data_IF_007929351737
#
_entry.id   IF_007929351737
#
_cell.length_a   1.000
_cell.length_b   1.000
_cell.length_c   1.000
_cell.angle_alpha   90.00
_cell.angle_beta   90.00
_cell.angle_gamma   90.00
#
_symmetry.space_group_name_H-M   'P 1'
#
loop_
_entity.id
_entity.type
_entity.pdbx_description
1 polymer ?
#
# COMPACT_ATOMS: atom_id res chain seq x y z
N UNK A 1 -18.22 -0.16 -11.79
CA UNK A 1 -17.73 0.06 -10.62
C UNK A 1 -16.53 1.09 -10.95
N UNK A 2 -16.53 1.88 -10.39
CA UNK A 2 -15.44 3.03 -10.72
C UNK A 2 -13.95 2.47 -10.20
N UNK A 3 -13.16 2.19 -11.16
CA UNK A 3 -11.79 1.36 -11.20
C UNK A 3 -10.55 2.19 -10.92
N UNK A 4 -11.00 3.56 -10.74
CA UNK A 4 -10.08 4.65 -10.43
C UNK A 4 -9.94 4.92 -8.96
N UNK A 5 -10.90 4.80 -8.26
CA UNK A 5 -10.54 4.58 -6.53
C UNK A 5 -10.28 3.54 -5.53
N UNK A 6 -9.07 4.21 -4.54
CA UNK A 6 -8.22 2.90 -3.49
C UNK A 6 -9.72 2.47 -3.26
N UNK A 7 -9.15 0.97 -3.06
CA UNK A 7 -10.10 -0.02 -2.11
C UNK A 7 -9.13 -0.40 -1.00
N UNK A 8 -10.39 -0.51 0.10
CA UNK A 8 -9.87 -0.48 1.50
C UNK A 8 -8.19 -2.23 1.42
N UNK A 9 -8.02 -1.88 1.91
CA UNK A 9 -6.68 -3.10 1.86
C UNK A 9 -6.73 -4.06 3.48
N UNK A 10 -6.56 -2.76 4.35
CA UNK A 10 -6.63 -3.17 5.95
C UNK A 10 -7.36 -2.50 6.60
N UNK A 11 -7.63 -2.80 7.99
CA UNK A 11 -8.00 -1.37 9.12
C UNK A 11 -6.64 -1.99 9.93
N UNK A 12 -6.16 -0.62 10.65
CA UNK A 12 -5.57 -0.92 11.88
C UNK A 12 -6.19 -0.26 13.15
N UNK A 13 -5.94 -0.84 14.19
CA UNK A 13 -6.41 0.19 15.23
C UNK A 13 -4.96 0.12 16.06
N UNK A 14 -4.88 1.58 16.20
CA UNK A 14 -3.93 2.32 16.70
C UNK A 14 -4.61 1.90 18.12
N UNK A 15 -3.07 0.91 18.89
CA UNK A 15 -2.74 0.89 20.48
C UNK A 15 -1.80 1.20 20.95
N UNK A 16 -1.84 1.17 22.30
CA UNK A 16 -0.73 2.40 22.92
C UNK A 16 0.97 1.53 22.50
N UNK A 17 1.19 0.06 21.87
CA UNK A 17 2.23 -0.32 21.61
C UNK A 17 3.03 0.54 20.70
N UNK A 18 1.53 1.06 19.75
CA UNK A 18 2.23 1.33 18.37
C UNK A 18 2.16 3.14 18.51
N UNK A 19 2.16 3.77 19.90
CA UNK A 19 2.54 5.52 20.19
C UNK A 19 4.06 5.49 20.09
N UNK A 20 4.67 6.39 19.48
CA UNK A 20 5.64 6.85 19.91
C UNK A 20 5.75 7.82 21.09
N UNK A 21 7.29 8.26 21.74
CA UNK A 21 7.34 8.44 23.20
C UNK A 21 6.39 10.12 23.25
N UNK A 22 6.07 10.43 22.29
CA UNK A 22 4.59 11.59 22.34
C UNK A 22 3.84 11.20 22.08
N UNK A 23 3.09 10.12 22.38
CA UNK A 23 1.59 9.79 22.89
C UNK A 23 1.02 9.88 21.30
N UNK A 24 1.84 9.84 20.36
CA UNK A 24 1.10 9.70 18.74
C UNK A 24 1.83 8.62 18.10
N UNK A 25 1.15 7.88 17.45
CA UNK A 25 1.42 7.16 16.25
C UNK A 25 2.82 7.43 15.91
N UNK A 26 3.61 6.55 16.32
CA UNK A 26 5.23 6.58 15.60
C UNK A 26 5.32 6.42 14.01
N UNK A 27 5.76 7.14 13.17
CA UNK A 27 5.89 7.44 11.95
C UNK A 27 6.53 5.80 11.43
N UNK A 28 7.51 5.57 11.97
CA UNK A 28 8.05 3.81 11.33
C UNK A 28 7.09 2.69 11.52
N UNK A 29 5.96 2.95 12.67
CA UNK A 29 5.17 1.76 12.38
C UNK A 29 3.63 2.59 11.74
N UNK A 30 3.62 3.55 11.24
CA UNK A 30 2.97 3.73 10.45
C UNK A 30 3.48 3.59 8.91
N UNK A 31 4.57 3.78 8.69
CA UNK A 31 5.08 3.07 7.27
C UNK A 31 4.89 1.35 7.10
N UNK A 32 5.58 0.97 8.50
CA UNK A 32 5.01 -0.66 8.50
C UNK A 32 3.94 -1.19 8.14
N UNK A 33 3.20 -0.12 8.22
CA UNK A 33 1.53 -0.61 7.79
C UNK A 33 1.40 -0.67 6.84
N UNK A 34 1.92 0.36 5.88
CA UNK A 34 1.59 0.79 4.37
C UNK A 34 2.24 0.16 3.58
N UNK A 35 3.69 -0.43 4.12
CA UNK A 35 4.48 -1.34 3.38
C UNK A 35 3.61 -2.95 3.28
N UNK A 36 3.56 -3.48 4.83
CA UNK A 36 2.98 -4.59 5.27
C UNK A 36 1.09 -4.88 4.04
N UNK A 37 0.41 -3.71 4.45
CA UNK A 37 -0.94 -3.97 3.23
C UNK A 37 -0.38 -3.77 1.77
N UNK A 38 0.63 -2.86 1.23
CA UNK A 38 0.96 -2.92 -0.24
C UNK A 38 1.66 -3.69 -0.74
N UNK A 39 2.77 -4.94 0.43
CA UNK A 39 3.32 -5.83 -0.06
C UNK A 39 2.06 -7.25 -0.77
N UNK A 40 1.02 -7.64 0.91
CA UNK A 40 -0.12 -8.21 0.39
C UNK A 40 -1.04 -7.69 -0.60
N UNK A 41 -1.04 -6.39 -1.18
CA UNK A 41 -1.56 -6.36 -2.19
C UNK A 41 -1.27 -6.05 -3.61
N UNK A 42 -0.20 -6.23 -3.59
CA UNK A 42 0.81 -6.33 -4.94
C UNK A 42 0.80 -8.17 -4.83
N UNK A 43 1.18 -8.63 -4.16
CA UNK A 43 1.22 -10.34 -4.15
C UNK A 43 -0.01 -10.62 -4.54
N UNK A 44 -0.88 -10.03 -4.03
CA UNK A 44 -2.13 -10.41 -4.68
C UNK A 44 -2.69 -10.46 -6.63
N UNK A 45 -2.51 -9.14 -6.91
CA UNK A 45 -2.43 -8.22 -7.94
C UNK A 45 -1.46 -9.22 -9.38
N UNK A 46 -0.17 -9.51 -8.60
CA UNK A 46 1.03 -10.02 -9.59
C UNK A 46 1.21 -11.84 -9.17
N UNK A 47 0.37 -12.53 -8.74
CA UNK A 47 0.00 -13.54 -8.04
C UNK A 47 1.35 -14.22 -7.89
N UNK A 48 1.58 -13.52 -6.91
CA UNK A 48 3.31 -14.09 -6.53
C UNK A 48 4.22 -12.85 -5.08
N UNK A 49 5.47 -13.66 -5.00
CA UNK A 49 5.99 -12.95 -3.98
C UNK A 49 6.71 -11.40 -4.37
N UNK A 50 6.43 -10.85 -3.75
CA UNK A 50 7.41 -9.62 -4.24
C UNK A 50 7.86 -8.81 -3.05
N UNK A 51 9.03 -7.86 -3.58
CA UNK A 51 9.61 -7.04 -2.46
C UNK A 51 9.82 -5.18 -2.62
N UNK A 52 9.75 -4.94 -1.62
CA UNK A 52 9.64 -3.33 -1.97
C UNK A 52 11.08 -2.66 -2.51
N UNK A 53 10.72 -2.02 -3.29
CA UNK A 53 12.42 -1.60 -3.91
C UNK A 53 12.18 0.01 -4.11
N UNK A 54 11.23 0.89 -3.60
CA UNK A 54 11.26 2.06 -3.72
C UNK A 54 9.93 2.29 -2.95
N UNK A 55 9.74 3.25 -2.12
CA UNK A 55 8.71 4.32 -1.07
C UNK A 55 9.29 5.72 -2.00
N UNK A 56 8.30 6.59 -2.66
CA UNK A 56 8.43 7.72 -2.68
C UNK A 56 8.15 8.93 -1.97
N UNK A 57 8.13 9.89 -1.88
CA UNK A 57 7.60 10.96 -0.59
C UNK A 57 6.49 10.74 -0.09
N UNK A 58 6.93 10.43 1.58
CA UNK A 58 5.32 10.57 2.38
C UNK A 58 5.18 11.29 3.06
N UNK A 59 4.40 11.85 3.47
CA UNK A 59 3.99 12.98 4.12
C UNK A 59 3.04 12.85 5.22
N UNK A 60 3.59 13.21 6.28
CA UNK A 60 2.49 12.85 7.37
C UNK A 60 2.06 14.05 7.58
N UNK A 61 0.55 14.15 7.08
CA UNK A 61 -0.58 15.02 7.56
C UNK A 61 -0.64 15.77 8.82
N UNK A 62 -2.00 14.86 9.36
CA UNK A 62 -2.01 14.80 10.26
C UNK A 62 -1.57 13.68 11.63
N UNK A 63 -1.50 14.23 12.78
CA UNK A 63 -1.42 13.25 13.93
C UNK A 63 -2.24 11.60 14.04
N UNK A 64 -1.77 10.59 14.66
CA UNK A 64 -3.10 9.68 14.57
C UNK A 64 -2.95 9.43 16.29
N UNK A 65 -3.52 9.21 17.13
CA UNK A 65 -3.78 8.79 18.49
C UNK A 65 -3.68 7.47 18.70
N UNK A 66 -4.06 7.04 19.62
CA UNK A 66 -4.54 5.87 20.59
C UNK A 66 -5.98 5.81 20.25
N UNK A 67 -6.58 4.41 19.88
CA UNK A 67 -7.81 4.32 19.70
C UNK A 67 -8.36 4.97 18.71
N UNK A 68 -7.95 5.97 17.15
CA UNK A 68 -7.91 6.01 16.36
C UNK A 68 -8.52 4.22 15.29
N UNK A 69 -9.01 4.16 14.07
CA UNK A 69 -8.95 3.50 13.26
C UNK A 69 -8.10 3.96 12.09
N UNK A 70 -7.67 3.29 11.56
CA UNK A 70 -6.65 3.82 10.21
C UNK A 70 -6.82 2.58 9.25
N UNK A 71 -7.83 3.05 8.16
CA UNK A 71 -7.56 2.06 6.94
C UNK A 71 -6.80 3.08 5.97
N UNK A 72 -6.03 1.44 5.67
CA UNK A 72 -5.47 1.54 4.57
C UNK A 72 -5.99 1.48 3.17
N UNK A 73 -5.47 2.07 1.97
CA UNK A 73 -6.50 2.13 1.22
C UNK A 73 -5.24 2.34 0.21
N UNK A 74 -5.96 1.45 -1.03
CA UNK A 74 -4.75 1.19 -2.31
C UNK A 74 -5.15 0.60 -3.83
N UNK A 75 -4.40 1.81 -4.45
CA UNK A 75 -4.61 1.08 -6.15
C UNK A 75 -3.50 0.65 -6.55
N UNK A 76 -3.26 -0.30 -7.71
CA UNK A 76 -2.62 0.14 -8.48
C UNK A 76 -2.47 1.16 -9.64
N UNK A 77 -1.50 1.86 -9.67
CA UNK A 77 -0.88 2.95 -10.57
C UNK A 77 -0.36 3.13 -12.12
N UNK A 78 0.52 2.13 -11.89
CA UNK A 78 1.34 1.09 -13.04
C UNK A 78 1.67 0.07 -12.65
N UNK A 79 1.63 -0.67 -13.67
CA UNK A 79 2.08 -2.33 -13.86
C UNK A 79 3.42 -2.20 -15.34
N UNK A 80 4.51 -2.82 -14.77
CA UNK A 80 5.63 -2.65 -15.69
C UNK A 80 5.94 -4.49 -15.75
N UNK A 81 7.11 -4.79 -16.48
CA UNK A 81 7.56 -5.83 -16.73
C UNK A 81 7.25 -7.09 -16.04
N UNK A 82 8.29 -6.27 -15.04
CA UNK A 82 8.26 -7.26 -13.31
C UNK A 82 7.68 -6.56 -12.36
N UNK A 83 7.59 -4.89 -12.19
CA UNK A 83 7.49 -4.10 -11.22
C UNK A 83 5.82 -3.69 -11.37
N UNK A 84 5.30 -3.13 -10.22
CA UNK A 84 3.74 -2.97 -9.86
C UNK A 84 3.98 -1.40 -8.82
N UNK A 85 3.44 -0.30 -9.16
CA UNK A 85 3.54 0.79 -8.58
C UNK A 85 2.58 0.88 -7.64
N UNK A 86 1.96 1.06 -6.48
CA UNK A 86 0.82 1.44 -6.27
C UNK A 86 0.81 2.44 -5.54
N UNK A 87 -0.37 3.29 -4.96
CA UNK A 87 -1.03 4.40 -4.70
C UNK A 87 -1.38 4.41 -3.63
N UNK A 88 -0.85 4.47 -2.25
CA UNK A 88 -1.24 3.64 -0.76
C UNK A 88 -1.98 5.13 -0.03
N UNK A 89 -3.17 5.12 0.86
CA UNK A 89 -3.50 6.56 1.64
C UNK A 89 -3.41 5.39 2.74
N UNK A 90 -3.33 6.39 3.70
CA UNK A 90 -3.81 5.85 5.42
C UNK A 90 -5.28 6.91 5.69
N UNK A 91 -6.01 6.45 5.75
CA UNK A 91 -7.19 7.13 6.18
C UNK A 91 -7.64 7.12 7.86
N UNK A 92 -8.30 7.94 7.97
CA UNK A 92 -8.68 7.36 9.46
C UNK A 92 -10.10 7.46 9.52
N UNK A 93 -10.83 6.15 9.76
CA UNK A 93 -12.06 5.78 9.28
C UNK A 93 -13.39 6.42 10.26
N UNK A 94 -12.77 7.37 10.78
CA UNK A 94 -13.86 8.00 11.98
C UNK A 94 -14.72 9.62 10.68
N UNK A 95 -13.36 9.94 10.25
CA UNK A 95 -13.65 10.93 9.80
C UNK A 95 -13.28 11.50 8.43
N UNK A 96 -13.14 10.29 8.23
CA UNK A 96 -12.44 9.96 6.65
C UNK A 96 -11.28 11.29 6.62
N UNK A 97 -10.55 11.67 7.27
CA UNK A 97 -9.17 12.50 7.54
C UNK A 97 -8.31 11.64 6.81
N UNK A 98 -7.27 12.18 5.58
CA UNK A 98 -6.04 11.79 5.50
C UNK A 98 -5.09 11.71 5.69
N UNK A 99 -4.62 10.93 6.70
CA UNK A 99 -3.61 10.59 7.86
C UNK A 99 -2.04 10.93 6.43
N UNK A 100 -2.00 9.93 5.65
CA UNK A 100 -0.61 9.66 4.93
C UNK A 100 -1.17 9.03 3.58
N UNK A 101 -0.47 9.59 2.35
CA UNK A 101 -0.28 9.18 1.13
C UNK A 101 1.47 8.98 0.39
N UNK A 102 1.17 7.81 -0.05
CA UNK A 102 2.70 7.07 -0.75
C UNK A 102 2.39 6.46 -1.67
N UNK A 103 3.22 6.52 -2.87
CA UNK A 103 3.68 5.61 -3.76
C UNK A 103 4.51 4.65 -2.91
N UNK A 104 4.32 3.03 -3.51
CA UNK A 104 5.44 2.34 -2.88
C UNK A 104 5.50 1.37 -4.55
N UNK A 105 6.81 1.39 -4.77
CA UNK A 105 7.13 0.00 -5.91
C UNK A 105 7.37 -0.95 -5.39
N UNK A 106 6.82 -2.16 -5.88
CA UNK A 106 7.26 -3.60 -5.86
C UNK A 106 7.69 -4.13 -6.88
N UNK A 107 8.36 -5.30 -6.94
CA UNK A 107 9.22 -5.68 -7.76
C UNK A 107 8.27 -7.40 -7.59
N UNK A 108 8.08 -8.21 -8.72
CA UNK A 108 7.73 -9.46 -8.36
C UNK A 108 9.06 -10.44 -8.35
N UNK A 109 9.33 -11.44 -7.42
CA UNK A 109 10.47 -11.98 -7.50
C UNK A 109 10.24 -13.74 -7.59
N UNK A 110 11.03 -14.44 -8.31
CA UNK A 110 10.96 -16.04 -8.19
C UNK A 110 11.85 -16.57 -7.36
N UNK A 111 11.06 -17.72 -6.47
CA UNK A 111 11.76 -18.46 -5.34
C UNK A 111 13.60 -18.17 -5.02
N UNK A 112 14.25 -17.91 -5.61
CA UNK A 112 15.58 -17.29 -5.56
C UNK A 112 15.45 -15.77 -5.23
N UNK A 113 14.58 -14.90 -5.08
CA UNK A 113 14.01 -13.44 -4.30
C UNK A 113 15.26 -12.69 -6.00
N UNK A 114 15.21 -13.34 -6.97
CA UNK A 114 15.31 -12.45 -8.33
C UNK A 114 14.18 -12.01 -9.24
N UNK A 115 14.65 -10.81 -10.21
CA UNK A 115 13.71 -10.50 -10.19
C UNK A 115 12.74 -11.06 -11.27
N UNK A 116 11.32 -11.70 -11.51
CA UNK A 116 11.09 -12.33 -12.78
C UNK A 116 9.77 -11.34 -12.76
N UNK A 117 9.51 -11.85 -14.40
CA UNK A 117 8.36 -11.17 -14.93
C UNK A 117 6.93 -11.05 -15.23
N UNK A 118 6.31 -10.47 -14.64
CA UNK A 118 4.55 -10.59 -14.35
C UNK A 118 3.91 -11.00 -15.49
N UNK A 119 3.36 -12.16 -15.63
CA UNK A 119 2.55 -12.65 -17.38
C UNK A 119 1.60 -12.05 -17.66
N UNK A 120 1.98 -11.92 -19.07
CA UNK A 120 1.10 -11.17 -19.70
C UNK A 120 -0.34 -10.63 -19.46
N UNK A 121 -1.04 -12.34 -19.33
CA UNK A 121 -2.47 -12.08 -19.10
C UNK A 121 -2.50 -11.33 -17.53
N UNK A 122 -2.05 -11.80 -16.53
CA UNK A 122 -2.05 -10.84 -15.63
C UNK A 122 -1.90 -9.19 -15.94
N UNK A 123 -0.96 -8.88 -16.43
CA UNK A 123 -0.73 -7.83 -16.79
C UNK A 123 -1.62 -6.84 -17.52
N UNK A 124 -2.19 -7.73 -18.40
CA UNK A 124 -3.64 -7.05 -19.05
C UNK A 124 -4.94 -7.16 -17.96
N UNK A 125 -4.96 -8.22 -17.04
CA UNK A 125 -6.26 -8.45 -16.30
C UNK A 125 -5.57 -6.96 -15.17
N UNK A 126 -4.77 -6.76 -14.52
CA UNK A 126 -4.37 -5.36 -13.66
C UNK A 126 -4.71 -4.31 -14.46
N UNK A 127 -3.97 -4.00 -15.95
CA UNK A 127 -4.71 -2.75 -16.81
C UNK A 127 -6.02 -2.19 -16.92
N UNK A 128 -7.02 -3.96 -17.40
CA UNK A 128 -8.21 -3.97 -17.64
C UNK A 128 -9.13 -3.30 -15.91
N UNK A 129 -8.32 -3.76 -14.84
CA UNK A 129 -9.27 -3.86 -12.99
C UNK A 129 -9.01 -2.34 -12.92
N UNK A 130 -7.67 -1.62 -13.08
CA UNK A 130 -7.32 -0.37 -12.46
C UNK A 130 -7.54 0.50 -13.82
N UNK A 131 -8.14 0.66 -15.18
CA UNK A 131 -7.89 1.35 -15.72
C UNK A 131 -6.28 1.90 -16.26
N UNK A 132 -5.49 1.25 -16.46
CA UNK A 132 -4.29 1.73 -16.94
C UNK A 132 -4.03 1.37 -18.23
N UNK A 133 -4.18 2.45 -19.05
CA UNK A 133 -3.31 2.40 -20.47
C UNK A 133 -2.49 1.47 -20.79
#
# INVERSE_FOLDING_TARGET
MDTSTKQLIVSKLCKTLDLGVNGNLFGGRLLEWLDEAGAIFAYKQVRGYVVTVKVSEVLFKVPVHERDIIDIMGRVKHVGTTSLTLEIDAVNARNDTLVCSCEIVYVRVNDKNEPSPIADDTRMMIKARFGIT
#
